data_IF_110900486486
#
_entry.id   IF_110900486486
#
_cell.length_a   1.000
_cell.length_b   1.000
_cell.length_c   1.000
_cell.angle_alpha   90.00
_cell.angle_beta   90.00
_cell.angle_gamma   90.00
#
_symmetry.space_group_name_H-M   'P 1'
#
loop_
_entity.id
_entity.type
_entity.pdbx_description
1 polymer ?
#
# COMPACT_ATOMS: atom_id res chain seq x y z
N UNK A 1 -19.38 6.50 9.79
CA UNK A 1 -18.59 7.60 10.64
C UNK A 1 -17.15 7.06 9.45
N UNK A 2 -15.82 8.38 9.29
CA UNK A 2 -14.92 8.25 8.66
C UNK A 2 -13.70 8.98 9.17
N UNK A 3 -12.70 8.16 9.84
CA UNK A 3 -11.77 8.34 10.72
C UNK A 3 -10.40 8.37 9.58
N UNK A 4 -9.59 8.97 9.24
CA UNK A 4 -8.46 9.43 8.56
C UNK A 4 -7.36 9.91 9.16
N UNK A 5 -5.94 8.85 9.87
CA UNK A 5 -4.56 9.05 10.22
C UNK A 5 -3.63 9.08 9.78
N UNK A 6 -2.96 10.19 8.93
CA UNK A 6 -2.05 10.24 8.57
C UNK A 6 -0.54 10.61 9.25
N UNK A 7 0.92 9.20 9.38
CA UNK A 7 2.02 9.50 9.89
C UNK A 7 2.94 9.35 8.74
N UNK A 8 3.58 10.33 8.82
CA UNK A 8 5.11 10.32 8.63
C UNK A 8 6.21 10.05 9.58
N UNK A 9 7.25 9.53 9.05
CA UNK A 9 8.15 9.00 10.22
C UNK A 9 9.62 9.20 9.66
N UNK A 10 10.54 9.47 10.25
CA UNK A 10 12.14 8.52 8.96
C UNK A 10 12.18 7.15 9.74
N UNK A 11 12.77 6.85 8.55
CA UNK A 11 13.63 5.34 9.07
C UNK A 11 15.05 5.41 8.82
N UNK A 12 15.42 4.79 8.86
CA UNK A 12 16.98 4.04 8.85
C UNK A 12 17.48 5.34 9.04
N UNK A 13 17.84 6.15 10.10
CA UNK A 13 18.73 7.11 10.30
C UNK A 13 18.68 8.06 9.38
N UNK A 14 17.38 8.32 9.17
CA UNK A 14 17.21 9.43 8.30
C UNK A 14 17.69 9.45 6.95
N UNK A 15 18.05 8.21 6.52
CA UNK A 15 18.34 8.28 5.15
C UNK A 15 16.39 7.32 4.34
N UNK A 16 15.53 7.35 5.08
CA UNK A 16 14.65 6.93 4.32
C UNK A 16 13.29 7.30 4.95
N UNK A 17 12.04 7.53 4.17
CA UNK A 17 10.88 8.45 4.96
C UNK A 17 9.76 6.99 4.69
N UNK A 18 8.70 6.73 5.91
CA UNK A 18 7.76 6.35 5.56
C UNK A 18 6.60 7.34 5.84
N UNK A 19 5.73 7.28 5.27
CA UNK A 19 4.34 7.26 4.93
C UNK A 19 3.34 6.11 5.12
N UNK A 20 1.98 6.33 6.38
CA UNK A 20 1.54 5.54 6.97
C UNK A 20 0.21 6.93 6.64
N UNK A 21 -1.03 6.01 5.95
CA UNK A 21 -2.45 6.24 5.89
C UNK A 21 -2.88 5.17 6.56
N UNK A 22 -4.07 5.79 7.23
CA UNK A 22 -4.87 4.28 7.79
C UNK A 22 -6.49 5.26 7.62
N UNK A 23 -7.70 4.70 7.02
CA UNK A 23 -8.41 5.37 6.92
C UNK A 23 -9.65 4.03 7.35
N UNK A 24 -10.60 4.24 8.45
CA UNK A 24 -11.73 3.26 8.74
C UNK A 24 -13.30 3.83 8.83
N UNK A 25 -13.57 3.53 7.87
CA UNK A 25 -14.88 3.44 7.50
C UNK A 25 -16.09 2.97 7.64
N UNK A 26 -17.22 3.17 8.31
CA UNK A 26 -18.34 2.66 8.34
C UNK A 26 -19.59 3.35 7.66
N UNK A 27 -19.87 2.40 6.88
CA UNK A 27 -21.40 2.42 6.06
C UNK A 27 -22.35 1.36 6.26
N UNK A 28 -23.60 1.64 5.98
CA UNK A 28 -25.14 0.78 5.99
C UNK A 28 -24.71 -0.86 6.27
N UNK A 29 -23.74 -1.20 5.09
CA UNK A 29 -23.69 -2.55 5.18
C UNK A 29 -22.25 -3.23 4.96
N UNK A 30 -21.45 -1.94 5.38
CA UNK A 30 -20.06 -3.11 5.88
C UNK A 30 -18.89 -1.86 6.74
N UNK A 31 -18.06 -2.34 7.39
CA UNK A 31 -16.61 -1.66 7.93
C UNK A 31 -15.68 -2.00 7.27
N UNK A 32 -14.88 -1.07 6.54
CA UNK A 32 -13.28 -1.16 5.95
C UNK A 32 -12.71 -0.42 6.86
N UNK A 33 -11.49 -1.09 6.72
CA UNK A 33 -10.14 -0.84 7.16
C UNK A 33 -9.03 -0.60 6.08
N UNK A 34 -8.50 0.46 5.37
CA UNK A 34 -7.57 0.65 4.40
C UNK A 34 -6.76 1.18 5.31
N UNK A 35 -5.17 0.66 5.14
CA UNK A 35 -3.56 0.58 5.35
C UNK A 35 -3.04 1.16 3.96
N UNK A 36 -2.58 2.39 3.70
CA UNK A 36 -1.58 2.65 2.65
C UNK A 36 -0.11 2.81 3.08
N UNK A 37 0.75 1.99 3.08
CA UNK A 37 2.03 2.77 3.74
C UNK A 37 3.14 2.59 2.47
N UNK A 38 3.56 3.65 2.53
CA UNK A 38 4.76 3.97 1.45
C UNK A 38 6.22 3.96 2.21
N UNK A 39 7.55 3.29 1.38
CA UNK A 39 8.85 3.79 1.98
C UNK A 39 9.58 3.55 0.63
N UNK A 40 10.16 4.76 1.34
CA UNK A 40 11.59 5.26 0.20
C UNK A 40 12.29 5.02 1.24
N UNK A 41 13.68 4.40 0.47
CA UNK A 41 15.14 4.37 1.04
C UNK A 41 16.00 5.35 0.10
N UNK A 42 16.83 6.20 0.20
CA UNK A 42 17.45 6.42 -0.72
C UNK A 42 18.48 6.44 -0.02
N UNK A 43 19.93 6.16 -1.18
CA UNK A 43 21.21 5.90 -1.29
C UNK A 43 21.99 6.94 -2.31
N UNK A 44 23.29 7.35 -2.25
CA UNK A 44 23.84 7.65 -3.30
C UNK A 44 24.77 7.16 -4.27
N UNK A 45 24.75 6.68 -5.96
CA UNK A 45 24.97 5.75 -6.63
C UNK A 45 25.95 6.54 -7.07
N UNK A 46 27.02 6.35 -7.52
CA UNK A 46 28.15 6.45 -9.26
C UNK A 46 27.52 6.07 -10.48
N UNK A 47 26.70 5.32 -10.66
CA UNK A 47 26.22 5.54 -11.85
C UNK A 47 24.97 4.66 -12.06
N UNK A 48 24.15 4.55 -12.90
CA UNK A 48 22.72 4.40 -13.21
C UNK A 48 23.33 2.55 -13.97
N UNK A 49 22.51 1.69 -12.91
CA UNK A 49 22.28 0.49 -13.32
C UNK A 49 21.30 -0.26 -13.73
N UNK A 50 21.34 -0.78 -14.81
CA UNK A 50 19.62 -1.88 -15.09
C UNK A 50 19.07 -2.16 -13.92
N UNK A 51 18.08 -1.61 -13.73
CA UNK A 51 17.34 -2.40 -12.70
C UNK A 51 16.11 -3.18 -12.72
N UNK A 52 15.97 -4.66 -11.67
CA UNK A 52 14.78 -5.69 -12.40
C UNK A 52 13.72 -4.91 -12.40
N UNK A 53 12.49 -5.23 -13.16
CA UNK A 53 11.57 -4.84 -12.84
C UNK A 53 10.82 -4.82 -11.28
N UNK A 54 9.34 -3.81 -11.53
CA UNK A 54 9.36 -4.32 -10.25
C UNK A 54 8.42 -5.17 -9.62
N UNK A 55 8.93 -5.57 -8.14
CA UNK A 55 8.15 -7.00 -8.10
C UNK A 55 6.56 -6.61 -7.61
N UNK A 56 5.45 -7.28 -7.71
CA UNK A 56 4.14 -7.10 -7.91
C UNK A 56 3.73 -8.33 -7.10
N UNK A 57 3.00 -8.30 -6.09
CA UNK A 57 2.15 -9.60 -4.98
C UNK A 57 0.82 -8.95 -4.60
N UNK A 58 0.17 -9.57 -5.21
CA UNK A 58 -1.20 -9.56 -4.62
C UNK A 58 -2.16 -11.06 -3.80
N UNK A 59 -2.49 -10.35 -2.52
CA UNK A 59 -3.12 -11.28 -1.57
C UNK A 59 -4.85 -11.14 -1.61
N UNK A 60 -5.86 -11.49 -2.34
CA UNK A 60 -7.10 -11.91 -2.11
C UNK A 60 -7.80 -13.11 -0.93
N UNK A 61 -8.44 -12.72 -0.41
CA UNK A 61 -9.23 -14.00 0.57
C UNK A 61 -10.64 -13.49 0.91
N UNK A 62 -11.46 -14.48 0.86
CA UNK A 62 -12.53 -14.25 1.41
C UNK A 62 -12.89 -14.87 2.84
N UNK A 63 -13.98 -14.78 4.03
CA UNK A 63 -13.62 -15.52 4.80
C UNK A 63 -15.48 -15.73 4.93
N UNK A 64 -15.91 -16.63 4.58
CA UNK A 64 -17.50 -16.51 4.61
C UNK A 64 -18.23 -16.58 5.81
N UNK A 65 -17.15 -17.28 6.72
CA UNK A 65 -17.47 -17.34 8.34
C UNK A 65 -17.70 -16.26 9.13
N UNK A 66 -16.62 -15.66 8.85
CA UNK A 66 -16.60 -14.22 10.23
C UNK A 66 -16.68 -13.25 8.94
N UNK A 67 -17.28 -13.70 8.01
CA UNK A 67 -17.73 -12.27 6.63
C UNK A 67 -16.34 -11.30 5.77
N UNK A 68 -15.89 -11.92 6.39
CA UNK A 68 -14.43 -11.06 5.95
C UNK A 68 -13.56 -10.95 5.19
N UNK A 69 -13.79 -10.01 4.38
CA UNK A 69 -13.04 -10.14 2.60
C UNK A 69 -11.18 -9.16 2.92
N UNK A 70 -10.77 -9.71 2.38
CA UNK A 70 -8.93 -9.19 2.84
C UNK A 70 -8.46 -8.78 1.27
N UNK A 71 -8.16 -7.86 1.41
CA UNK A 71 -7.21 -7.64 -0.18
C UNK A 71 -5.72 -7.08 0.51
N UNK A 72 -4.74 -7.66 -0.21
CA UNK A 72 -3.57 -6.78 -0.42
C UNK A 72 -2.55 -6.72 -1.79
N UNK A 73 -2.01 -5.49 -1.71
CA UNK A 73 -1.17 -5.67 -2.99
C UNK A 73 -0.09 -5.02 -2.54
N UNK A 74 1.09 -5.61 -2.75
CA UNK A 74 2.97 -4.88 -2.66
C UNK A 74 3.49 -5.14 -3.92
N UNK A 75 4.32 -3.92 -3.67
CA UNK A 75 4.71 -3.41 -5.08
C UNK A 75 6.47 -3.03 -4.14
N UNK A 76 7.15 -3.66 -5.11
CA UNK A 76 9.05 -2.94 -4.79
C UNK A 76 9.87 -2.74 -5.74
N UNK A 77 10.09 -1.97 -5.52
CA UNK A 77 11.20 -1.84 -6.74
C UNK A 77 12.30 -0.54 -6.22
N UNK A 78 13.14 -0.04 -7.17
CA UNK A 78 13.84 0.66 -7.43
C UNK A 78 13.50 1.64 -8.92
N UNK A 79 14.16 2.80 -7.91
CA UNK A 79 14.32 4.07 -9.20
C UNK A 79 15.70 4.63 -9.16
N UNK A 80 15.86 5.55 -10.64
CA UNK A 80 16.95 6.45 -10.04
C UNK A 80 16.72 7.74 -10.64
N UNK A 81 16.91 8.62 -9.28
CA UNK A 81 16.68 9.96 -9.74
C UNK A 81 18.30 11.27 -9.46
N UNK A 82 18.41 12.07 -10.20
CA UNK A 82 18.89 13.42 -10.09
C UNK A 82 18.64 14.38 -8.59
N UNK A 83 19.18 14.68 -7.61
CA UNK A 83 19.55 15.11 -6.73
C UNK A 83 20.30 16.37 -6.39
N UNK A 84 20.34 17.53 -6.56
CA UNK A 84 21.35 18.65 -6.43
C UNK A 84 22.56 18.13 -7.52
N UNK A 85 23.02 17.86 -8.49
CA UNK A 85 23.73 17.02 -9.20
C UNK A 85 24.31 15.62 -8.75
N UNK A 86 23.79 15.10 -7.66
CA UNK A 86 24.29 13.68 -7.21
C UNK A 86 23.18 12.78 -7.87
N UNK A 87 23.46 11.72 -8.31
CA UNK A 87 22.94 10.67 -8.44
C UNK A 87 22.37 9.91 -7.23
N UNK A 88 20.95 9.80 -7.03
CA UNK A 88 20.20 9.16 -6.15
C UNK A 88 19.86 7.35 -6.53
N UNK A 89 20.13 6.32 -6.30
CA UNK A 89 19.28 5.20 -6.01
C UNK A 89 18.34 5.30 -4.84
N UNK A 90 16.93 5.22 -5.51
CA UNK A 90 15.60 5.58 -4.19
C UNK A 90 14.71 4.33 -4.47
N UNK A 91 15.08 3.40 -3.38
CA UNK A 91 14.24 2.22 -3.44
C UNK A 91 12.97 2.51 -2.87
N UNK A 92 11.86 1.91 -3.26
CA UNK A 92 10.19 1.71 -2.94
C UNK A 92 9.85 0.32 -2.52
N UNK A 93 9.16 0.62 -1.55
CA UNK A 93 8.12 -0.27 -0.88
C UNK A 93 6.98 0.23 -0.61
N UNK A 94 5.71 -0.37 -1.58
CA UNK A 94 4.42 0.36 -1.14
C UNK A 94 3.43 -0.55 -1.22
N UNK A 95 2.77 -0.97 0.24
CA UNK A 95 1.89 -1.67 0.30
C UNK A 95 0.26 -0.93 0.66
N UNK A 96 -0.64 -1.55 0.30
CA UNK A 96 -2.20 -1.17 0.03
C UNK A 96 -2.54 -2.65 0.79
N UNK A 97 -3.44 -2.29 2.08
CA UNK A 97 -4.42 -3.23 2.81
C UNK A 97 -5.67 -3.09 3.09
N UNK A 98 -6.45 -3.65 2.43
CA UNK A 98 -8.12 -3.38 2.63
C UNK A 98 -8.25 -4.76 3.44
N UNK A 99 -8.94 -4.12 4.69
CA UNK A 99 -10.20 -5.21 5.19
C UNK A 99 -11.60 -5.08 5.29
N UNK A 100 -12.03 -5.71 4.70
CA UNK A 100 -13.33 -5.21 4.74
C UNK A 100 -14.73 -6.51 5.72
N UNK A 101 -15.20 -5.74 6.45
CA UNK A 101 -16.76 -6.76 7.14
C UNK A 101 -17.72 -5.96 7.16
N UNK A 102 -18.67 -7.80 6.56
CA UNK A 102 -19.99 -7.16 5.78
C UNK A 102 -20.78 -7.48 7.29
N UNK A 103 -21.86 -6.35 7.07
CA UNK A 103 -22.69 -6.11 8.13
C UNK A 103 -24.05 -7.18 8.17
N UNK A 104 -24.52 -7.92 7.01
CA UNK A 104 -25.05 -8.85 6.69
C UNK A 104 -24.93 -10.11 5.70
N UNK A 105 -25.39 -10.99 5.97
CA UNK A 105 -24.97 -12.13 4.90
C UNK A 105 -24.88 -12.18 3.27
N UNK A 106 -24.89 -10.61 2.69
CA UNK A 106 -24.67 -10.58 1.95
C UNK A 106 -23.37 -10.53 1.42
N UNK A 107 -23.37 -11.99 0.44
CA UNK A 107 -22.35 -13.00 0.01
C UNK A 107 -21.60 -11.49 -1.12
N UNK A 108 -20.16 -11.17 -1.00
CA UNK A 108 -19.50 -10.33 -1.88
C UNK A 108 -19.84 -9.89 -3.31
N UNK A 109 -20.31 -8.43 -3.39
CA UNK A 109 -21.35 -8.51 -4.67
C UNK A 109 -20.94 -9.36 -5.99
N UNK A 110 -21.74 -10.35 -6.16
CA UNK A 110 -21.80 -11.14 -7.32
C UNK A 110 -21.12 -10.31 -8.65
N UNK A 111 -19.81 -10.35 -8.98
CA UNK A 111 -18.75 -9.85 -9.95
C UNK A 111 -18.45 -8.25 -9.31
N UNK A 112 -16.74 -8.30 -9.35
CA UNK A 112 -16.21 -7.10 -9.32
C UNK A 112 -16.68 -6.42 -10.98
N UNK A 113 -17.41 -5.50 -10.81
CA UNK A 113 -17.37 -4.31 -11.53
C UNK A 113 -15.84 -3.99 -11.49
N UNK A 114 -14.96 -4.40 -12.83
CA UNK A 114 -14.35 -3.70 -13.08
C UNK A 114 -14.62 -1.82 -13.60
N UNK A 115 -14.28 -0.83 -12.94
CA UNK A 115 -14.53 0.09 -13.28
C UNK A 115 -13.84 0.43 -14.71
N UNK A 116 -14.53 0.59 -15.88
CA UNK A 116 -14.15 1.02 -17.11
C UNK A 116 -14.19 2.45 -17.30
#
# INVERSE_FOLDING_TARGET
>A
MRDMLHKTREVLKGRGRMILITEHKEDRDSVSDVRKEFVYVTREANREETLPAPQVRIDKFYDSENRDEFFALRVKGALYAYRHRRLMKIGYSHHLKIRLHWKSHVASPKKSVTMA
#
